data_IF_724647201097
#
_entry.id   IF_724647201097
#
_cell.length_a   1.000
_cell.length_b   1.000
_cell.length_c   1.000
_cell.angle_alpha   90.00
_cell.angle_beta   90.00
_cell.angle_gamma   90.00
#
_symmetry.space_group_name_H-M   'P 1'
#
loop_
_entity.id
_entity.type
_entity.pdbx_description
1 polymer ?
#
# COMPACT_ATOMS: atom_id res chain seq x y z
N UNK A 1 -4.07 11.43 3.59
CA UNK A 1 -4.21 12.31 2.71
C UNK A 1 -5.33 12.25 1.36
N UNK A 2 -5.11 11.12 0.76
CA UNK A 2 -6.19 10.42 -0.48
C UNK A 2 -7.72 10.64 0.37
N UNK A 3 -8.27 10.76 1.28
CA UNK A 3 -9.25 10.81 1.99
C UNK A 3 -9.55 11.76 2.02
N UNK A 4 -8.76 12.57 2.56
CA UNK A 4 -9.05 14.07 2.65
C UNK A 4 -8.96 15.42 1.37
N UNK A 5 -7.99 14.10 0.31
CA UNK A 5 -8.58 14.86 -1.13
C UNK A 5 -9.57 14.77 -1.70
N UNK A 6 -10.40 13.58 -1.39
CA UNK A 6 -11.53 12.87 -2.02
C UNK A 6 -12.91 13.87 -1.03
N UNK A 7 -12.38 14.13 0.29
CA UNK A 7 -13.51 14.95 0.87
C UNK A 7 -13.56 16.33 -0.03
N UNK A 8 -12.28 17.28 -0.05
CA UNK A 8 -12.52 18.16 -0.62
C UNK A 8 -12.84 18.56 -1.90
N UNK A 9 -13.09 17.28 -2.59
CA UNK A 9 -13.16 17.31 -4.14
C UNK A 9 -15.13 16.99 -3.98
N UNK A 10 -15.04 16.62 -3.22
CA UNK A 10 -17.09 15.69 -2.80
C UNK A 10 -17.67 16.72 -2.41
N UNK A 11 -17.51 17.60 -1.08
CA UNK A 11 -17.65 18.07 -0.01
C UNK A 11 -19.03 18.93 -0.45
N UNK A 12 -19.25 19.44 -1.18
CA UNK A 12 -20.12 20.29 -2.03
C UNK A 12 -20.87 19.96 -2.95
N UNK A 13 -20.74 18.71 -3.47
CA UNK A 13 -21.46 17.80 -4.35
C UNK A 13 -23.21 17.49 -3.47
N UNK A 14 -24.01 17.40 -4.57
CA UNK A 14 -25.19 16.78 -4.03
C UNK A 14 -24.97 15.37 -3.85
N UNK A 15 -25.78 14.27 -3.80
CA UNK A 15 -25.63 13.15 -3.45
C UNK A 15 -26.47 12.24 -5.09
N UNK A 16 -26.91 13.24 -5.85
CA UNK A 16 -27.61 13.05 -7.24
C UNK A 16 -26.08 13.21 -8.25
N UNK A 17 -25.26 14.30 -8.17
CA UNK A 17 -24.13 14.25 -8.89
C UNK A 17 -23.19 13.26 -8.57
N UNK A 18 -23.09 12.92 -7.29
CA UNK A 18 -21.99 11.83 -7.20
C UNK A 18 -23.01 10.41 -7.58
N UNK A 19 -24.03 10.29 -7.09
CA UNK A 19 -24.11 8.86 -8.52
C UNK A 19 -24.42 9.34 -9.57
N UNK A 20 -24.79 10.72 -10.15
CA UNK A 20 -24.60 10.65 -12.25
C UNK A 20 -22.89 10.60 -12.21
N UNK A 21 -22.11 10.89 -11.68
CA UNK A 21 -20.69 10.42 -11.84
C UNK A 21 -20.20 8.75 -11.30
N UNK A 22 -20.90 8.15 -10.56
CA UNK A 22 -20.94 6.44 -10.90
C UNK A 22 -19.68 6.73 -9.25
N UNK A 23 -19.75 7.40 -8.51
CA UNK A 23 -19.07 7.88 -7.23
C UNK A 23 -19.35 7.34 -5.73
N UNK A 24 -20.45 7.16 -5.91
CA UNK A 24 -21.53 6.04 -4.77
C UNK A 24 -21.29 5.21 -4.24
N UNK A 25 -20.63 4.20 -4.69
CA UNK A 25 -19.97 3.37 -4.30
C UNK A 25 -18.89 3.31 -3.95
N UNK A 26 -18.28 4.14 -3.56
CA UNK A 26 -16.95 4.68 -2.96
C UNK A 26 -17.55 5.19 -1.35
N UNK A 27 -18.69 5.17 -1.19
CA UNK A 27 -19.33 5.79 -0.04
C UNK A 27 -19.77 4.80 0.84
N UNK A 28 -19.82 5.14 2.46
CA UNK A 28 -20.55 4.27 2.84
C UNK A 28 -22.21 4.68 2.89
N UNK A 29 -23.02 3.62 2.73
CA UNK A 29 -24.59 3.52 2.64
C UNK A 29 -24.27 4.23 1.04
N UNK A 30 -23.41 4.59 0.41
CA UNK A 30 -23.89 5.03 -0.79
C UNK A 30 -23.97 6.75 -0.82
N UNK A 31 -23.57 7.71 0.87
CA UNK A 31 -23.64 8.75 1.17
C UNK A 31 -22.85 9.13 1.27
N UNK A 32 -22.55 10.32 2.76
CA UNK A 32 -21.23 11.02 2.70
C UNK A 32 -20.11 10.16 3.52
N UNK A 33 -20.26 9.17 3.96
CA UNK A 33 -18.75 8.47 4.80
C UNK A 33 -18.06 7.31 3.50
N UNK A 34 -16.94 8.27 3.44
CA UNK A 34 -15.95 7.27 2.08
C UNK A 34 -15.50 5.84 2.77
N UNK A 35 -15.90 4.67 1.99
CA UNK A 35 -14.89 3.82 2.08
C UNK A 35 -14.44 3.15 1.84
N UNK A 36 -13.55 2.57 2.56
CA UNK A 36 -12.14 1.87 1.26
C UNK A 36 -12.28 0.75 0.57
N UNK A 37 -12.43 0.80 -0.74
CA UNK A 37 -12.76 -0.71 -0.98
C UNK A 37 -11.68 -0.40 -2.87
N UNK A 38 -11.14 -1.74 -2.97
CA UNK A 38 -10.39 -1.73 -3.98
C UNK A 38 -11.26 -1.40 -5.22
N UNK A 39 -10.89 -1.07 -6.32
CA UNK A 39 -10.99 -0.84 -7.53
C UNK A 39 -11.76 -1.63 -8.19
N UNK A 40 -11.55 -2.95 -8.27
CA UNK A 40 -12.62 -4.42 -8.17
C UNK A 40 -13.44 -4.43 -7.74
N UNK A 41 -13.86 -3.65 -6.69
CA UNK A 41 -15.32 -4.05 -5.79
C UNK A 41 -15.11 -4.78 -4.51
N UNK A 42 -13.84 -5.33 -4.16
CA UNK A 42 -13.35 -6.14 -2.95
C UNK A 42 -13.29 -5.12 -1.73
N UNK A 43 -13.66 -5.80 -0.80
CA UNK A 43 -14.31 -4.49 0.65
C UNK A 43 -12.56 -4.97 1.01
N UNK A 44 -12.34 -4.48 2.10
CA UNK A 44 -10.81 -4.26 2.90
C UNK A 44 -11.39 -5.67 3.27
N UNK A 45 -10.65 -6.71 3.56
CA UNK A 45 -10.70 -8.12 4.30
C UNK A 45 -8.90 -8.30 4.92
N UNK A 46 -8.90 -9.02 5.79
CA UNK A 46 -7.92 -9.51 6.29
C UNK A 46 -7.30 -10.77 5.05
N UNK A 47 -8.07 -11.82 4.68
CA UNK A 47 -8.05 -12.16 3.61
C UNK A 47 -7.30 -12.04 2.39
N UNK A 48 -7.20 -10.95 2.27
CA UNK A 48 -6.34 -10.10 1.27
C UNK A 48 -4.78 -9.78 1.58
N UNK A 49 -4.73 -9.74 2.71
CA UNK A 49 -3.09 -10.24 3.60
C UNK A 49 -2.60 -11.54 3.15
N UNK A 50 -1.26 -10.86 2.61
CA UNK A 50 -0.22 -12.10 2.16
C UNK A 50 0.30 -12.39 2.79
N UNK A 51 0.25 -12.66 4.81
CA UNK A 51 0.88 -12.33 6.17
C UNK A 51 1.45 -13.99 5.78
N UNK A 52 2.54 -14.44 5.63
CA UNK A 52 3.23 -15.85 6.39
C UNK A 52 3.89 -16.53 7.64
N UNK A 53 4.29 -14.70 8.35
CA UNK A 53 4.68 -14.83 9.90
C UNK A 53 6.24 -15.32 9.65
N UNK A 54 7.00 -15.17 8.24
CA UNK A 54 8.03 -15.16 8.29
C UNK A 54 8.70 -13.71 7.70
N UNK A 55 9.08 -12.77 8.33
CA UNK A 55 10.02 -11.59 8.15
C UNK A 55 10.42 -11.50 7.05
N UNK A 56 11.18 -12.39 6.30
CA UNK A 56 12.08 -12.02 5.09
C UNK A 56 10.30 -12.28 3.44
N UNK A 57 9.88 -13.70 3.80
CA UNK A 57 8.45 -13.30 3.06
C UNK A 57 7.59 -12.52 3.31
N UNK A 58 7.53 -11.84 4.39
CA UNK A 58 6.33 -11.05 4.42
C UNK A 58 6.64 -9.36 4.17
N UNK A 59 8.25 -9.36 4.46
CA UNK A 59 9.09 -7.97 3.59
C UNK A 59 9.19 -7.94 2.12
N UNK A 60 9.41 -9.53 1.25
CA UNK A 60 9.33 -8.85 -0.29
C UNK A 60 7.98 -8.37 -0.36
N UNK A 61 6.78 -8.88 0.35
CA UNK A 61 5.18 -8.90 0.19
C UNK A 61 5.65 -7.18 0.26
N UNK A 62 5.78 -6.65 1.00
CA UNK A 62 5.89 -4.94 1.32
C UNK A 62 6.74 -4.56 0.01
N UNK A 63 7.24 -4.75 0.01
CA UNK A 63 8.58 -4.38 -1.46
C UNK A 63 7.56 -4.16 -2.94
N UNK A 64 7.40 -5.71 -3.01
CA UNK A 64 5.96 -5.59 -4.15
C UNK A 64 5.10 -4.52 -4.42
N UNK A 65 4.26 -4.37 -2.63
CA UNK A 65 2.99 -3.56 -2.60
C UNK A 65 3.65 -2.15 -2.90
N UNK A 66 4.91 -1.62 -2.13
CA UNK A 66 5.51 -0.42 -2.55
C UNK A 66 5.54 -0.07 -4.04
N UNK A 67 6.19 -0.67 -4.77
CA UNK A 67 6.32 -0.79 -6.04
C UNK A 67 5.02 -1.04 -7.25
N UNK A 68 4.56 -1.49 -6.70
CA UNK A 68 2.74 -1.19 -7.47
C UNK A 68 2.26 0.14 -7.04
N UNK A 69 2.13 0.46 -5.89
CA UNK A 69 1.57 1.91 -5.44
C UNK A 69 2.52 3.10 -6.62
N UNK A 70 3.69 2.70 -6.22
CA UNK A 70 4.66 3.64 -7.16
C UNK A 70 4.05 3.65 -8.52
N UNK A 71 3.63 2.91 -9.19
CA UNK A 71 3.56 2.47 -10.61
C UNK A 71 2.15 3.09 -10.99
N UNK A 72 1.11 2.45 -9.44
CA UNK A 72 -0.46 3.02 -9.95
C UNK A 72 -0.47 4.57 -9.68
N UNK A 73 0.18 5.59 -8.87
CA UNK A 73 0.93 6.66 -9.03
C UNK A 73 1.13 7.53 -10.24
N UNK A 74 2.00 6.91 -10.62
CA UNK A 74 2.80 7.05 -12.15
C UNK A 74 1.76 6.93 -12.88
N UNK A 75 0.75 6.06 -13.26
CA UNK A 75 -0.70 6.02 -14.06
C UNK A 75 -1.29 7.21 -13.58
N UNK A 76 -1.91 7.39 -12.74
CA UNK A 76 -2.68 8.34 -12.68
C UNK A 76 -2.20 9.67 -12.30
N UNK A 77 -0.83 10.04 -12.61
CA UNK A 77 -0.31 11.27 -13.02
C UNK A 77 -0.14 11.38 -14.58
N UNK A 78 -0.28 10.35 -15.42
CA UNK A 78 -0.64 10.52 -16.55
C UNK A 78 -1.69 10.82 -17.09
N UNK A 79 -3.02 10.89 -16.57
CA UNK A 79 -4.41 11.10 -16.63
C UNK A 79 -5.18 12.40 -15.64
N UNK A 80 -3.72 12.83 -14.69
CA UNK A 80 -4.92 13.99 -13.71
C UNK A 80 -4.13 14.82 -14.31
N UNK A 81 -4.47 16.06 -14.78
CA UNK A 81 -4.05 17.35 -15.05
C UNK A 81 -4.84 18.69 -14.74
N UNK A 82 -5.46 18.28 -13.28
CA UNK A 82 -5.65 19.36 -12.03
C UNK A 82 -4.57 19.30 -11.34
N UNK A 83 -4.14 20.86 -10.92
CA UNK A 83 -2.44 20.28 -10.14
C UNK A 83 -3.08 20.26 -8.50
N UNK A 84 -3.91 20.44 -8.08
CA UNK A 84 -4.21 20.35 -6.65
C UNK A 84 -4.61 18.92 -5.96
N UNK A 85 -4.84 18.10 -7.44
CA UNK A 85 -4.98 16.45 -7.17
C UNK A 85 -3.86 16.07 -7.59
N UNK A 86 -2.78 16.82 -8.52
CA UNK A 86 -1.81 16.19 -8.73
C UNK A 86 -0.32 16.33 -7.94
N UNK A 87 -0.14 16.96 -7.32
CA UNK A 87 0.59 17.62 -6.97
C UNK A 87 0.73 17.09 -5.29
N UNK A 88 -0.63 16.53 -4.37
CA UNK A 88 -0.52 15.78 -3.45
C UNK A 88 -0.21 14.10 -4.05
N UNK A 89 -0.50 13.48 -5.51
CA UNK A 89 -0.01 12.20 -5.69
C UNK A 89 1.57 12.42 -6.11
N UNK A 90 2.10 13.55 -6.76
CA UNK A 90 3.21 13.25 -6.43
C UNK A 90 3.86 13.04 -5.63
N UNK A 91 3.88 13.99 -4.66
CA UNK A 91 4.44 13.56 -2.94
C UNK A 91 3.94 12.37 -2.76
N UNK A 92 2.86 11.70 -2.71
CA UNK A 92 2.74 10.18 -2.37
C UNK A 92 4.07 9.24 -3.16
N UNK A 93 3.88 9.26 -4.51
CA UNK A 93 4.29 8.76 -5.59
C UNK A 93 6.28 8.76 -4.88
N UNK A 94 6.67 10.19 -4.45
CA UNK A 94 8.19 9.92 -4.04
C UNK A 94 8.13 9.31 -2.92
N UNK A 95 7.07 9.36 -1.50
CA UNK A 95 7.19 8.33 -0.52
C UNK A 95 7.44 6.77 -0.92
N UNK A 96 6.95 6.36 -1.82
CA UNK A 96 7.03 5.17 -2.11
C UNK A 96 8.29 4.69 -2.24
N UNK A 97 9.01 5.61 -3.01
CA UNK A 97 10.56 5.44 -2.90
C UNK A 97 11.27 5.20 -1.38
N UNK A 98 10.96 5.95 -1.28
CA UNK A 98 11.86 5.82 0.48
C UNK A 98 10.86 5.12 1.23
N UNK A 99 9.69 4.04 1.24
CA UNK A 99 9.21 2.82 1.59
C UNK A 99 9.90 1.79 1.72
N UNK A 100 9.95 2.07 0.07
CA UNK A 100 10.88 1.12 -0.78
C UNK A 100 12.27 0.15 -0.20
N UNK A 101 13.18 1.35 0.03
CA UNK A 101 14.46 1.83 0.22
C UNK A 101 14.28 0.90 2.05
N UNK A 102 13.54 1.50 3.19
CA UNK A 102 13.42 0.96 4.29
C UNK A 102 12.98 -0.29 4.17
N UNK A 103 11.70 -1.10 3.91
CA UNK A 103 11.83 -2.80 3.84
C UNK A 103 12.75 -3.28 3.04
N UNK A 104 13.76 -2.63 1.90
CA UNK A 104 14.72 -3.36 1.03
C UNK A 104 15.85 -3.38 2.30
N UNK A 105 16.47 -2.17 3.01
CA UNK A 105 17.46 -2.19 4.25
C UNK A 105 16.82 -3.28 5.52
N UNK A 106 15.38 -3.25 5.77
CA UNK A 106 15.19 -3.89 6.76
C UNK A 106 15.56 -5.46 6.34
N UNK A 107 15.38 -5.95 5.13
CA UNK A 107 14.88 -7.35 4.63
C UNK A 107 16.31 -8.22 4.72
N UNK A 108 17.48 -6.87 4.18
CA UNK A 108 18.82 -7.57 4.23
C UNK A 108 19.04 -7.21 5.41
N UNK A 109 19.04 -6.99 6.05
CA UNK A 109 19.51 -6.70 7.83
C UNK A 109 18.89 -8.28 8.40
N UNK A 110 17.66 -8.61 7.85
CA UNK A 110 17.35 -9.50 8.65
C UNK A 110 17.66 -10.81 7.88
N UNK A 111 17.71 -11.06 6.59
CA UNK A 111 18.66 -11.84 6.06
C UNK A 111 20.15 -12.52 6.90
N UNK A 112 20.56 -11.37 6.46
CA UNK A 112 21.92 -11.25 7.55
C UNK A 112 21.84 -11.83 8.95
N UNK A 113 21.06 -11.36 10.08
CA UNK A 113 20.83 -12.19 11.08
C UNK A 113 20.57 -13.56 10.87
N UNK A 114 19.61 -13.88 10.07
CA UNK A 114 18.74 -15.32 9.59
C UNK A 114 20.05 -16.12 9.64
N UNK A 115 20.95 -15.85 8.84
CA UNK A 115 22.40 -16.70 8.31
C UNK A 115 23.23 -16.78 9.21
N UNK A 116 23.43 -15.89 10.15
CA UNK A 116 24.17 -15.94 11.36
C UNK A 116 23.80 -16.97 12.25
N UNK A 117 22.29 -17.12 12.58
CA UNK A 117 21.48 -17.95 13.60
C UNK A 117 21.45 -19.29 13.16
N UNK A 118 21.42 -19.52 11.87
CA UNK A 118 21.40 -20.50 11.27
C UNK A 118 22.79 -21.66 11.11
N UNK A 119 23.89 -20.14 11.24
CA UNK A 119 24.89 -21.01 10.73
C UNK A 119 25.60 -20.92 12.58
N UNK A 120 25.03 -20.69 13.42
CA UNK A 120 25.53 -20.97 15.01
C UNK A 120 25.02 -22.43 15.21
N UNK A 121 23.47 -23.01 14.58
CA UNK A 121 22.84 -23.60 15.05
C UNK A 121 23.62 -24.98 14.49
N UNK A 122 24.33 -24.91 13.54
CA UNK A 122 24.72 -25.73 12.61
C UNK A 122 26.36 -26.10 13.55
N UNK A 123 27.01 -25.29 14.26
CA UNK A 123 28.04 -25.49 14.64
C UNK A 123 27.98 -26.18 16.00
N UNK A 124 26.51 -25.81 16.85
CA UNK A 124 26.41 -26.54 17.93
C UNK A 124 25.81 -27.83 17.53
N UNK A 125 25.26 -28.58 16.36
CA UNK A 125 24.50 -29.77 16.02
C UNK A 125 26.03 -30.47 15.90
N UNK A 126 27.08 -30.09 15.58
CA UNK A 126 28.21 -31.39 15.13
C UNK A 126 28.97 -31.33 16.38
N UNK A 127 28.76 -31.14 17.75
CA UNK A 127 29.55 -31.35 18.79
C UNK A 127 28.87 -32.38 19.50
N UNK A 128 27.73 -33.14 19.16
CA UNK A 128 27.06 -33.96 19.55
C UNK A 128 27.19 -35.69 18.54
N UNK A 129 27.81 -35.47 17.75
CA UNK A 129 27.95 -36.71 17.00
C UNK A 129 30.08 -37.19 17.31
#
# INVERSE_FOLDING_TARGET
MIGAIVYQLTRNLSIDEIKKAGFDVYFTDHTTGVYPTAASGAPYSAFSMQVKGDVIADLHEDLAAEQKARVTYDNLLRLIDDPDVRDPIKFLREREVVHYQRFGDTCSQSGKNKSLYIGQNRRSARLFY
#
